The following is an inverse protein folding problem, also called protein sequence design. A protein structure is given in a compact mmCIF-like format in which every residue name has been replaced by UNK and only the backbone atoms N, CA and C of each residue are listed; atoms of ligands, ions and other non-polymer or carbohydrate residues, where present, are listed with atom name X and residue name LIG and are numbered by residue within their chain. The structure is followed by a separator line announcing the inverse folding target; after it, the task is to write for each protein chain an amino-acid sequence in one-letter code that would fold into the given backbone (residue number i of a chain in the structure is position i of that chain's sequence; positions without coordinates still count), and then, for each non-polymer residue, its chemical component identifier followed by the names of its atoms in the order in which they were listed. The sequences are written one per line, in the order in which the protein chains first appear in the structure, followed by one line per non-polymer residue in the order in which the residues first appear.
data_IF_682719885581
#
_entry.id   IF_682719885581
#
_cell.length_a   1.000
_cell.length_b   1.000
_cell.length_c   1.000
_cell.angle_alpha   90.00
_cell.angle_beta   90.00
_cell.angle_gamma   90.00
#
_symmetry.space_group_name_H-M   'P 1'
#
loop_
_entity.id
_entity.type
_entity.pdbx_description
1 polymer ?
#
# COMPACT_ATOMS: atom_id res chain seq x y z
N UNK A 1 -50.90 -34.66 14.97
CA UNK A 1 -49.72 -35.39 16.06
C UNK A 1 -48.59 -35.56 15.43
N UNK A 2 -47.67 -35.17 16.14
CA UNK A 2 -46.02 -35.59 15.38
C UNK A 2 -45.66 -35.41 14.60
N UNK A 3 -44.82 -34.30 14.64
CA UNK A 3 -43.77 -34.03 14.80
C UNK A 3 -42.83 -34.11 13.32
N UNK A 4 -42.30 -33.33 12.70
CA UNK A 4 -40.76 -32.46 13.06
C UNK A 4 -39.27 -32.83 12.52
N UNK A 5 -38.63 -31.75 12.21
CA UNK A 5 -37.27 -32.19 11.88
C UNK A 5 -37.55 -33.18 10.49
N UNK A 6 -36.65 -32.34 9.15
CA UNK A 6 -35.42 -31.91 9.49
C UNK A 6 -34.89 -30.55 8.70
N UNK A 7 -34.05 -29.53 9.10
CA UNK A 7 -33.74 -28.85 8.53
C UNK A 7 -32.19 -27.92 8.99
N UNK A 8 -31.66 -27.58 7.91
CA UNK A 8 -30.67 -27.43 8.23
C UNK A 8 -28.81 -27.83 8.07
N UNK A 9 -28.52 -28.48 6.94
CA UNK A 9 -27.10 -28.29 6.67
C UNK A 9 -26.65 -26.72 6.48
N UNK A 10 -26.48 -25.82 7.25
CA UNK A 10 -25.97 -24.48 6.96
C UNK A 10 -24.45 -24.79 7.07
N UNK A 11 -23.67 -24.86 5.66
CA UNK A 11 -22.06 -24.97 5.38
C UNK A 11 -22.16 -23.10 5.55
N UNK A 12 -21.49 -23.35 6.53
CA UNK A 12 -20.59 -22.23 6.89
C UNK A 12 -18.94 -22.76 6.24
N UNK A 13 -19.08 -21.81 5.06
CA UNK A 13 -17.68 -21.64 4.37
C UNK A 13 -17.13 -20.40 5.23
N UNK A 14 -16.08 -21.16 6.20
CA UNK A 14 -15.61 -20.02 6.92
C UNK A 14 -14.32 -19.76 5.86
N UNK A 15 -14.77 -18.57 5.11
CA UNK A 15 -13.16 -18.43 4.31
C UNK A 15 -12.09 -18.12 5.71
N UNK A 16 -10.80 -18.94 5.11
CA UNK A 16 -9.66 -18.78 5.12
C UNK A 16 -9.10 -17.00 4.85
N UNK A 17 -9.63 -16.74 5.56
CA UNK A 17 -9.42 -14.87 5.33
C UNK A 17 -7.97 -14.71 5.68
N UNK A 18 -6.72 -15.17 4.95
CA UNK A 18 -5.38 -15.09 5.13
C UNK A 18 -5.73 -13.13 5.82
N UNK A 19 -4.74 -13.50 6.69
CA UNK A 19 -4.58 -12.08 7.84
C UNK A 19 -3.46 -11.07 7.37
N UNK A 20 -3.74 -10.31 6.18
CA UNK A 20 -3.47 -9.27 5.62
C UNK A 20 -4.52 -8.39 6.61
N UNK A 21 -3.39 -7.75 7.34
CA UNK A 21 -4.61 -6.27 7.89
C UNK A 21 -4.74 -5.57 6.89
N UNK A 22 -5.74 -5.11 6.08
CA UNK A 22 -6.10 -4.40 4.78
C UNK A 22 -5.76 -2.91 5.60
N UNK A 23 -5.29 -2.06 4.49
CA UNK A 23 -4.63 -0.14 4.87
C UNK A 23 -5.88 0.41 5.10
N UNK A 24 -5.85 0.65 6.49
CA UNK A 24 -6.92 2.13 6.38
C UNK A 24 -6.61 2.96 6.03
N UNK A 25 -7.58 4.09 4.82
CA UNK A 25 -7.40 5.24 4.14
C UNK A 25 -8.51 6.41 4.78
N UNK A 26 -7.79 7.35 5.21
CA UNK A 26 -8.59 8.18 5.62
C UNK A 26 -8.66 9.95 5.18
N UNK A 27 -8.91 11.04 5.46
CA UNK A 27 -8.73 12.42 4.93
C UNK A 27 -8.04 12.66 6.12
N UNK A 28 -6.67 12.81 5.80
CA UNK A 28 -5.84 14.01 7.36
C UNK A 28 -5.47 14.98 6.97
N UNK A 29 -5.64 15.47 8.02
CA UNK A 29 -5.33 17.22 7.97
C UNK A 29 -4.34 17.37 8.08
N UNK A 30 -3.53 17.97 6.38
CA UNK A 30 -2.27 18.55 6.00
C UNK A 30 -1.62 19.38 6.13
N UNK A 31 -2.20 20.74 6.37
CA UNK A 31 -2.03 22.03 6.58
C UNK A 31 -3.01 23.49 6.50
N UNK A 32 -2.95 24.21 7.59
CA UNK A 32 -4.06 25.30 7.36
C UNK A 32 -2.87 26.59 6.88
N UNK A 33 -4.01 27.24 6.22
CA UNK A 33 -3.97 28.83 5.55
C UNK A 33 -4.91 29.84 6.18
N UNK A 34 -4.21 31.00 6.66
CA UNK A 34 -5.32 31.75 6.55
C UNK A 34 -4.69 32.88 5.70
N UNK A 35 -5.87 34.16 5.32
CA UNK A 35 -6.08 34.89 4.28
C UNK A 35 -7.12 35.78 4.44
N UNK A 36 -7.12 37.44 3.93
CA UNK A 36 -7.67 38.38 4.25
C UNK A 36 -8.40 38.76 3.00
N UNK A 37 -9.58 39.08 2.46
CA UNK A 37 -10.10 39.14 1.10
C UNK A 37 -10.70 40.86 1.21
N UNK A 38 -10.61 41.08 0.31
CA UNK A 38 -11.30 42.39 0.28
C UNK A 38 -12.26 42.31 -0.71
N UNK A 39 -13.39 43.32 -0.49
CA UNK A 39 -14.49 43.24 -1.62
C UNK A 39 -14.18 42.77 -2.76
N UNK A 40 -14.96 41.64 -3.61
CA UNK A 40 -14.83 41.63 -4.60
C UNK A 40 -13.65 40.96 -5.03
N UNK A 41 -12.40 40.41 -4.42
CA UNK A 41 -11.13 40.09 -4.44
C UNK A 41 -11.47 38.59 -4.59
N UNK A 42 -10.38 38.10 -5.69
CA UNK A 42 -9.93 36.43 -5.37
C UNK A 42 -8.97 35.97 -4.73
N UNK A 43 -8.95 34.72 -3.73
CA UNK A 43 -7.53 34.43 -2.96
C UNK A 43 -7.32 33.11 -3.94
N UNK A 44 -6.30 32.56 -4.34
CA UNK A 44 -5.89 31.24 -5.06
C UNK A 44 -5.17 30.83 -4.02
N UNK A 45 -5.85 29.28 -3.30
CA UNK A 45 -5.41 28.31 -2.70
C UNK A 45 -4.52 27.95 -3.27
N UNK A 46 -4.37 26.09 -2.96
CA UNK A 46 -3.06 25.45 -3.17
C UNK A 46 -3.89 24.94 -4.85
N UNK A 47 -2.61 24.73 -5.24
CA UNK A 47 -2.69 24.20 -6.88
C UNK A 47 -2.77 22.73 -6.56
N UNK A 48 -3.18 21.71 -7.20
CA UNK A 48 -3.81 20.45 -7.49
C UNK A 48 -2.64 20.47 -8.42
N UNK A 49 -2.14 19.07 -8.54
CA UNK A 49 -1.43 18.00 -9.37
C UNK A 49 -2.38 16.80 -9.70
N UNK A 50 -3.62 16.65 -10.39
CA UNK A 50 -4.18 15.37 -10.19
C UNK A 50 -3.58 14.50 -10.72
N UNK A 51 -3.48 13.18 -10.75
CA UNK A 51 -2.81 12.04 -11.52
C UNK A 51 -3.68 11.69 -12.87
N UNK A 52 -3.17 10.91 -13.62
CA UNK A 52 -4.14 10.61 -15.31
C UNK A 52 -5.31 10.22 -14.97
N UNK A 53 -5.82 10.09 -13.61
CA UNK A 53 -6.96 9.25 -13.20
C UNK A 53 -8.02 10.50 -12.34
N UNK A 54 -7.03 11.60 -12.52
CA UNK A 54 -8.00 12.49 -11.97
C UNK A 54 -7.33 12.48 -10.24
N UNK A 55 -8.33 13.14 -9.84
CA UNK A 55 -7.85 13.07 -8.14
C UNK A 55 -9.29 13.75 -7.60
N UNK A 56 -9.51 12.95 -6.38
CA UNK A 56 -10.13 13.86 -5.25
C UNK A 56 -9.58 14.77 -4.29
N UNK A 57 -10.58 15.80 -4.09
CA UNK A 57 -10.08 17.13 -2.70
C UNK A 57 -10.88 16.99 -2.03
N UNK A 58 -10.24 17.44 -0.83
CA UNK A 58 -10.48 17.41 0.32
C UNK A 58 -10.80 18.92 1.12
N UNK A 59 -11.36 19.76 1.42
CA UNK A 59 -10.91 21.08 2.14
C UNK A 59 -12.04 21.85 3.00
N UNK A 60 -11.70 22.28 3.99
CA UNK A 60 -12.64 22.88 4.57
C UNK A 60 -12.10 24.03 4.78
N UNK A 61 -13.53 25.19 4.50
CA UNK A 61 -13.33 26.33 4.29
C UNK A 61 -14.09 27.25 5.65
N UNK A 62 -13.69 28.14 6.26
CA UNK A 62 -14.54 29.07 7.08
C UNK A 62 -13.66 30.54 6.59
N UNK A 63 -15.06 31.60 6.44
CA UNK A 63 -15.16 32.61 6.22
C UNK A 63 -15.85 33.45 7.21
N UNK A 64 -15.69 35.22 7.68
CA UNK A 64 -16.32 35.78 8.24
C UNK A 64 -17.57 36.03 7.44
N UNK A 65 -17.45 36.40 6.32
CA UNK A 65 -18.74 36.59 5.62
C UNK A 65 -18.46 36.22 4.54
N UNK A 66 -19.64 35.98 3.52
CA UNK A 66 -19.86 35.00 2.16
C UNK A 66 -18.70 35.05 1.19
N UNK A 67 -18.42 33.53 0.48
CA UNK A 67 -17.41 33.63 -0.15
C UNK A 67 -18.12 33.09 -1.30
N UNK A 68 -17.46 32.81 -2.30
CA UNK A 68 -18.11 31.95 -3.85
C UNK A 68 -16.35 31.44 -3.23
N UNK A 69 -16.58 29.64 -3.92
CA UNK A 69 -15.68 28.63 -3.79
C UNK A 69 -15.36 27.90 -5.36
N UNK A 70 -14.70 27.64 -5.89
CA UNK A 70 -14.76 27.47 -7.08
C UNK A 70 -13.41 26.37 -7.24
N UNK A 71 -13.20 25.56 -8.49
CA UNK A 71 -11.90 25.01 -9.36
C UNK A 71 -12.11 25.92 -10.38
N UNK A 72 -10.75 26.23 -10.54
CA UNK A 72 -10.30 26.42 -12.42
C UNK A 72 -9.35 25.93 -12.79
N UNK A 73 -8.89 25.86 -13.65
CA UNK A 73 -7.25 25.30 -14.69
C UNK A 73 -6.53 26.50 -13.88
N UNK A 74 -5.22 25.78 -13.34
CA UNK A 74 -4.53 26.78 -13.15
C UNK A 74 -3.61 27.60 -14.15
N UNK A 75 -3.42 27.58 -15.27
CA UNK A 75 -2.80 27.98 -16.99
C UNK A 75 -4.24 29.08 -17.22
N UNK A 76 -5.25 28.91 -17.19
CA UNK A 76 -6.41 30.07 -17.45
C UNK A 76 -5.79 31.30 -16.48
N UNK A 77 -6.53 30.76 -14.77
CA UNK A 77 -6.29 31.43 -13.75
C UNK A 77 -4.85 32.66 -13.98
N UNK A 78 -3.56 32.01 -14.41
CA UNK A 78 -2.40 32.61 -14.41
C UNK A 78 -1.97 33.39 -15.56
N UNK A 79 -3.04 33.38 -16.82
CA UNK A 79 -2.98 34.24 -17.28
C UNK A 79 -4.05 35.50 -17.16
N UNK A 80 -4.94 35.46 -16.61
CA UNK A 80 -6.14 36.15 -16.11
C UNK A 80 -4.83 37.46 -15.06
N UNK A 81 -4.07 36.79 -14.61
CA UNK A 81 -3.46 37.65 -13.10
C UNK A 81 -1.98 38.13 -13.80
N UNK A 82 -1.79 37.76 -15.03
CA UNK A 82 -0.77 38.33 -15.99
C UNK A 82 -0.95 39.27 -16.48
N UNK A 83 -2.37 39.29 -17.35
CA UNK A 83 -2.94 40.17 -18.83
C UNK A 83 -4.20 40.07 -18.08
N UNK A 84 -4.53 41.24 -17.31
CA UNK A 84 -6.07 41.66 -16.63
C UNK A 84 -6.84 42.06 -17.84
N UNK A 85 -5.93 42.65 -18.82
CA UNK A 85 -6.89 43.68 -19.91
C UNK A 85 -7.86 42.66 -20.81
N UNK A 86 -7.23 41.34 -20.94
CA UNK A 86 -7.72 40.54 -21.66
C UNK A 86 -9.08 39.67 -20.83
N UNK A 87 -10.07 39.64 -21.66
CA UNK A 87 -11.25 38.75 -20.69
C UNK A 87 -11.41 37.40 -20.82
N UNK A 88 -10.38 36.19 -20.40
CA UNK A 88 -10.44 34.95 -20.42
C UNK A 88 -11.72 34.47 -19.59
N UNK A 89 -12.33 33.85 -19.68
CA UNK A 89 -13.46 32.85 -19.33
C UNK A 89 -12.37 31.83 -18.49
N UNK A 90 -12.84 32.26 -16.97
CA UNK A 90 -12.43 31.01 -16.10
C UNK A 90 -13.53 29.95 -16.05
N UNK A 91 -13.08 28.71 -16.60
CA UNK A 91 -14.20 27.74 -16.47
C UNK A 91 -14.19 26.89 -15.20
N UNK A 92 -14.93 27.90 -14.59
CA UNK A 92 -14.89 27.20 -12.73
C UNK A 92 -15.35 25.57 -12.50
N UNK A 93 -15.22 25.10 -12.21
CA UNK A 93 -15.81 23.20 -11.83
C UNK A 93 -15.87 23.53 -10.06
N UNK A 94 -17.27 22.48 -9.90
CA UNK A 94 -17.24 22.44 -8.56
C UNK A 94 -17.86 23.95 -7.52
N UNK A 95 -18.56 24.89 -8.25
CA UNK A 95 -18.94 26.28 -7.61
C UNK A 95 -19.76 26.00 -6.70
N UNK A 96 -19.20 26.85 -5.41
CA UNK A 96 -19.87 27.08 -4.31
C UNK A 96 -20.66 28.58 -4.02
N UNK A 97 -21.29 28.77 -4.12
CA UNK A 97 -21.91 30.53 -3.81
C UNK A 97 -22.30 30.66 -2.46
N UNK A 98 -21.92 31.82 -1.50
CA UNK A 98 -22.51 32.07 -0.28
C UNK A 98 -22.09 31.17 0.69
N UNK A 99 -20.93 30.63 0.90
CA UNK A 99 -20.36 30.06 1.92
C UNK A 99 -19.55 31.07 2.60
N UNK A 100 -20.10 30.40 4.13
CA UNK A 100 -19.48 31.14 5.29
C UNK A 100 -18.61 29.67 5.78
N UNK A 101 -18.99 28.39 6.26
CA UNK A 101 -18.53 27.55 6.65
C UNK A 101 -18.88 26.34 5.92
N UNK A 102 -18.06 25.85 5.00
CA UNK A 102 -18.18 23.61 4.61
C UNK A 102 -16.77 23.37 4.61
N UNK A 103 -17.32 22.05 4.46
CA UNK A 103 -16.33 20.84 3.68
C UNK A 103 -16.52 20.86 2.80
N UNK A 104 -15.71 21.27 1.42
CA UNK A 104 -15.35 21.43 0.05
C UNK A 104 -14.96 19.95 -0.58
N UNK A 105 -15.78 19.54 -0.92
CA UNK A 105 -15.36 18.23 -1.94
C UNK A 105 -15.48 18.45 -3.70
N UNK A 106 -14.17 18.22 -4.06
CA UNK A 106 -14.29 18.26 -5.77
C UNK A 106 -13.48 17.00 -6.17
N UNK A 107 -14.36 16.60 -7.36
CA UNK A 107 -13.57 15.41 -8.36
C UNK A 107 -12.72 16.47 -9.33
N UNK A 108 -11.66 16.39 -9.09
CA UNK A 108 -10.76 16.96 -10.34
C UNK A 108 -10.55 16.21 -11.50
N UNK A 109 -10.61 16.97 -12.91
CA UNK A 109 -10.03 16.00 -14.11
C UNK A 109 -8.50 15.95 -14.06
N UNK A 110 -8.30 14.57 -14.86
CA UNK A 110 -6.96 14.13 -15.16
C UNK A 110 -6.46 15.22 -15.83
N UNK A 111 -4.67 15.08 -16.23
CA UNK A 111 -3.91 15.58 -16.97
C UNK A 111 -3.59 16.80 -16.69
N UNK A 112 -4.45 18.11 -16.08
CA UNK A 112 -4.76 19.11 -15.46
C UNK A 112 -4.26 20.23 -14.72
N UNK A 113 -3.34 20.89 -14.02
CA UNK A 113 -3.14 21.41 -12.72
C UNK A 113 -4.35 22.41 -12.70
N UNK A 114 -4.77 22.15 -11.47
CA UNK A 114 -6.41 23.06 -11.29
C UNK A 114 -5.90 23.77 -9.82
N UNK A 115 -6.23 25.51 -9.57
CA UNK A 115 -6.12 25.93 -8.48
C UNK A 115 -7.80 26.16 -7.56
N UNK A 116 -7.58 25.89 -6.76
CA UNK A 116 -8.75 26.47 -5.58
C UNK A 116 -8.78 27.94 -5.71
N UNK A 117 -9.86 28.61 -6.09
CA UNK A 117 -10.46 30.11 -6.22
C UNK A 117 -11.69 30.25 -5.03
N UNK A 118 -11.19 31.19 -3.99
CA UNK A 118 -12.27 31.74 -3.12
C UNK A 118 -12.65 33.21 -3.48
N UNK A 119 -13.87 33.68 -3.62
CA UNK A 119 -14.01 34.76 -3.36
C UNK A 119 -14.67 35.91 -2.99
N UNK A 120 -14.48 37.17 -2.45
CA UNK A 120 -15.30 37.46 -1.90
C UNK A 120 -16.48 38.23 -2.53
N UNK A 121 -17.81 37.91 -1.68
CA UNK A 121 -19.13 37.99 -2.85
C UNK A 121 -19.10 39.51 -2.44
N UNK A 122 -18.88 40.01 -1.37
CA UNK A 122 -19.03 41.66 -1.30
C UNK A 122 -18.71 42.67 -2.32
N UNK A 123 -20.09 43.04 -2.77
CA UNK A 123 -19.34 44.77 -3.92
C UNK A 123 -19.20 45.67 -2.86
N UNK A 124 -17.89 46.58 -3.60
CA UNK A 124 -17.48 47.68 -2.97
C UNK A 124 -19.10 48.71 -3.55
N UNK A 125 -19.30 49.09 -2.51
CA UNK A 125 -20.24 50.61 -2.84
C UNK A 125 -19.77 51.41 -4.21
N UNK A 126 -20.84 51.82 -4.79
CA UNK A 126 -19.95 52.39 -6.48
C UNK A 126 -19.53 53.95 -6.24
N UNK A 127 -19.53 54.66 -4.87
CA UNK A 127 -19.24 56.29 -4.85
C UNK A 127 -17.77 56.14 -4.04
N UNK A 128 -16.92 55.88 -4.77
CA UNK A 128 -15.79 56.71 -4.60
C UNK A 128 -14.16 56.50 -5.34
N UNK A 129 -14.23 55.78 -6.54
CA UNK A 129 -13.17 55.63 -7.50
C UNK A 129 -13.32 56.71 -8.53
N UNK A 130 -12.98 58.02 -8.75
CA UNK A 130 -13.22 58.84 -9.25
C UNK A 130 -11.59 59.66 -8.66
N UNK A 131 -10.20 58.92 -9.33
CA UNK A 131 -9.09 59.61 -9.31
C UNK A 131 -8.99 60.89 -9.91
N UNK A 132 -9.14 61.57 -9.33
CA UNK A 132 -8.89 63.61 -9.41
C UNK A 132 -8.73 64.03 -8.06
N UNK A 133 -7.04 64.33 -8.00
CA UNK A 133 -6.41 64.89 -6.98
C UNK A 133 -7.16 66.05 -6.70
N UNK A 134 -8.15 66.63 -6.01
CA UNK A 134 -8.84 67.92 -5.50
C UNK A 134 -8.91 67.41 -4.21
N UNK A 135 -7.77 67.66 -3.52
CA UNK A 135 -8.00 69.45 -2.49
C UNK A 135 -9.40 69.57 -1.64
N UNK A 136 -9.37 69.41 -0.49
CA UNK A 136 -9.88 69.55 0.97
C UNK A 136 -11.67 69.17 0.97
N UNK A 137 -11.92 67.76 1.80
CA UNK A 137 -13.20 67.91 2.46
C UNK A 137 -13.33 66.57 3.51
N UNK A 138 -13.58 66.89 4.45
CA UNK A 138 -13.91 65.69 5.18
C UNK A 138 -14.97 64.65 4.28
N UNK A 139 -14.86 63.67 4.47
CA UNK A 139 -15.54 62.45 3.49
C UNK A 139 -14.39 61.27 4.13
N UNK A 140 -15.37 60.75 5.48
CA UNK A 140 -14.63 59.42 6.09
C UNK A 140 -14.99 58.38 4.73
N UNK A 141 -13.72 58.05 4.38
CA UNK A 141 -13.44 56.40 3.53
C UNK A 141 -14.28 55.77 4.46
N UNK A 142 -15.32 55.08 4.20
CA UNK A 142 -15.76 53.59 4.81
C UNK A 142 -15.08 52.77 4.54
N UNK A 143 -13.67 52.49 5.45
CA UNK A 143 -13.05 51.54 5.66
C UNK A 143 -13.83 49.77 5.55
N UNK A 144 -14.05 49.41 4.45
CA UNK A 144 -15.09 47.97 4.89
C UNK A 144 -13.85 47.16 5.84
N UNK A 145 -14.06 46.51 6.58
CA UNK A 145 -13.08 45.55 7.40
C UNK A 145 -12.56 44.12 6.26
N UNK A 146 -11.38 43.91 6.10
CA UNK A 146 -11.23 42.62 5.54
C UNK A 146 -11.49 41.52 5.56
N UNK A 147 -12.47 40.30 4.93
CA UNK A 147 -13.34 39.24 5.38
C UNK A 147 -11.73 37.66 5.85
N UNK A 148 -11.07 37.93 6.81
CA UNK A 148 -10.62 36.71 7.30
C UNK A 148 -11.15 35.09 6.89
N UNK A 149 -10.37 34.36 5.97
CA UNK A 149 -10.84 33.42 5.12
C UNK A 149 -9.53 32.01 5.94
N UNK A 150 -9.60 31.27 6.17
CA UNK A 150 -9.20 29.82 6.85
C UNK A 150 -9.43 29.04 5.88
N UNK A 151 -8.42 28.16 5.53
CA UNK A 151 -8.61 27.31 4.31
C UNK A 151 -7.73 25.94 5.33
N UNK A 152 -8.73 24.82 5.62
CA UNK A 152 -7.88 23.86 6.38
C UNK A 152 -7.79 22.81 5.00
N UNK A 153 -6.60 22.01 4.33
CA UNK A 153 -6.30 21.06 3.54
C UNK A 153 -6.26 19.86 4.07
N UNK A 154 -6.70 18.93 3.47
CA UNK A 154 -6.68 17.57 3.75
C UNK A 154 -6.11 16.64 2.93
N UNK A 155 -5.60 15.46 3.14
CA UNK A 155 -4.43 14.40 2.27
C UNK A 155 -4.90 13.30 2.43
N UNK A 156 -5.33 12.57 1.63
CA UNK A 156 -5.88 11.12 1.32
C UNK A 156 -4.75 10.36 2.03
N UNK A 157 -4.55 10.21 3.04
CA UNK A 157 -3.40 9.07 3.79
C UNK A 157 -3.56 8.39 4.39
N UNK A 158 -2.93 7.32 4.68
CA UNK A 158 -2.83 5.90 5.74
C UNK A 158 -2.89 6.31 6.91
N UNK A 159 -4.43 5.65 7.42
CA UNK A 159 -4.46 5.97 9.26
C UNK A 159 -4.28 4.96 10.05
N UNK A 160 -4.34 3.61 9.35
CA UNK A 160 -4.15 2.03 10.20
C UNK A 160 -3.70 1.07 8.97
N UNK A 161 -2.37 0.15 9.89
CA UNK A 161 -1.85 -1.02 8.86
C UNK A 161 -1.16 -0.50 7.76
N UNK A 162 -0.41 1.02 7.64
CA UNK A 162 0.30 1.35 6.61
C UNK A 162 2.05 0.89 6.78
N UNK A 163 2.21 0.69 7.94
CA UNK A 163 3.68 -0.61 7.72
C UNK A 163 2.92 -1.82 7.70
N UNK A 164 3.60 -2.68 6.97
CA UNK A 164 3.41 -4.43 6.34
C UNK A 164 5.14 -4.81 6.44
N UNK A 165 4.18 -6.18 6.92
CA UNK A 165 5.91 -6.86 6.81
C UNK A 165 6.41 -7.02 5.31
N UNK A 166 7.41 -6.91 5.04
CA UNK A 166 8.21 -7.42 3.93
C UNK A 166 8.86 -8.40 3.63
N UNK A 167 8.75 -9.00 2.36
CA UNK A 167 9.31 -10.10 2.19
C UNK A 167 10.52 -10.57 0.88
N UNK A 168 11.61 -11.15 1.20
CA UNK A 168 12.81 -11.27 0.51
C UNK A 168 13.16 -12.66 0.33
N UNK A 169 14.00 -12.83 -1.02
CA UNK A 169 14.20 -13.99 -1.09
C UNK A 169 15.42 -14.29 -0.03
N UNK A 170 15.74 -14.97 0.64
CA UNK A 170 17.15 -15.20 1.18
C UNK A 170 17.83 -16.59 0.64
N UNK A 171 18.86 -17.18 0.46
CA UNK A 171 20.10 -17.90 0.34
C UNK A 171 20.39 -18.24 1.64
N UNK A 172 19.30 -19.73 2.25
CA UNK A 172 19.31 -20.63 3.28
C UNK A 172 20.66 -21.67 3.21
N UNK A 173 20.82 -22.27 2.06
CA UNK A 173 21.76 -23.48 1.68
C UNK A 173 22.59 -22.81 0.34
N UNK A 174 23.63 -22.81 0.31
CA UNK A 174 24.27 -23.00 -0.96
C UNK A 174 25.85 -23.52 -0.60
N UNK A 175 25.59 -25.23 -1.04
CA UNK A 175 26.31 -26.14 -1.03
C UNK A 175 27.06 -26.88 -2.03
N UNK A 176 28.51 -27.14 -2.12
CA UNK A 176 29.29 -27.96 -2.92
C UNK A 176 29.93 -29.20 -2.09
N UNK A 177 29.08 -30.66 -1.93
CA UNK A 177 29.45 -31.66 -1.25
C UNK A 177 30.11 -32.84 -1.62
N UNK A 178 30.74 -33.62 -1.53
CA UNK A 178 31.07 -34.97 -1.79
C UNK A 178 29.90 -35.51 -1.29
N UNK A 179 29.29 -36.79 -2.27
CA UNK A 179 28.79 -37.69 -2.23
C UNK A 179 28.58 -38.78 -1.18
N UNK A 180 28.01 -38.77 -0.05
CA UNK A 180 27.85 -40.32 0.84
C UNK A 180 26.66 -41.07 0.82
N UNK A 181 27.01 -42.49 1.06
CA UNK A 181 26.01 -43.05 1.15
C UNK A 181 24.69 -42.80 2.64
N UNK A 182 25.32 -41.68 3.78
CA UNK A 182 24.54 -40.96 4.75
C UNK A 182 23.19 -40.05 4.26
N UNK A 183 22.31 -39.70 4.73
CA UNK A 183 21.15 -38.62 4.34
C UNK A 183 22.21 -37.49 4.85
N UNK A 184 21.83 -36.12 3.93
CA UNK A 184 21.98 -35.19 4.56
C UNK A 184 21.49 -33.95 4.60
N UNK A 185 21.20 -33.53 5.74
CA UNK A 185 19.95 -32.93 6.71
C UNK A 185 20.30 -31.60 6.87
N UNK A 186 19.73 -30.64 6.32
CA UNK A 186 19.67 -28.95 6.88
C UNK A 186 18.58 -28.97 7.40
N UNK A 187 18.51 -28.40 8.67
CA UNK A 187 17.56 -27.97 10.08
C UNK A 187 17.52 -26.52 10.21
N UNK A 188 17.49 -25.69 8.63
CA UNK A 188 17.68 -24.19 8.88
C UNK A 188 16.38 -23.37 8.22
N UNK A 189 15.23 -24.02 8.05
CA UNK A 189 14.34 -23.49 7.41
C UNK A 189 13.48 -22.99 8.89
N UNK A 190 12.67 -22.58 9.30
CA UNK A 190 11.80 -22.33 10.18
C UNK A 190 10.52 -20.81 9.31
N UNK A 191 9.47 -21.66 9.07
CA UNK A 191 8.86 -20.61 8.66
C UNK A 191 8.91 -19.63 9.14
N UNK A 192 8.17 -18.54 8.36
CA UNK A 192 7.29 -17.04 9.18
C UNK A 192 6.33 -16.68 8.93
N UNK A 193 5.49 -17.37 7.99
CA UNK A 193 3.71 -17.64 7.81
C UNK A 193 3.45 -18.95 6.69
N UNK A 194 2.28 -18.95 7.05
CA UNK A 194 1.54 -20.27 6.17
C UNK A 194 1.68 -19.89 4.77
N UNK A 195 1.82 -20.62 3.65
CA UNK A 195 2.02 -20.72 2.64
C UNK A 195 3.51 -20.16 2.01
N UNK A 196 4.57 -19.86 3.05
CA UNK A 196 5.60 -19.73 3.13
C UNK A 196 6.83 -20.15 1.20
N UNK A 197 7.03 -19.25 0.41
CA UNK A 197 7.50 -20.60 -0.70
C UNK A 197 9.10 -20.47 -0.15
N UNK A 198 9.28 -21.46 -0.74
CA UNK A 198 10.41 -22.05 -0.28
C UNK A 198 11.42 -23.01 -1.83
N UNK A 199 12.28 -22.06 -2.53
CA UNK A 199 12.80 -23.03 -3.66
C UNK A 199 14.21 -23.51 -3.35
N UNK A 200 14.01 -24.79 -4.33
CA UNK A 200 14.90 -26.15 -3.83
C UNK A 200 15.64 -26.19 -5.71
N UNK A 201 16.89 -26.21 -5.63
CA UNK A 201 18.06 -26.70 -6.26
C UNK A 201 18.48 -27.58 -6.24
N UNK A 202 18.64 -28.77 -6.79
CA UNK A 202 19.74 -29.84 -6.54
C UNK A 202 20.49 -30.04 -8.07
N UNK A 203 21.74 -30.36 -7.96
CA UNK A 203 22.56 -30.96 -9.37
C UNK A 203 23.14 -31.83 -8.69
N UNK A 204 23.54 -33.08 -8.79
CA UNK A 204 23.96 -34.50 -8.56
C UNK A 204 24.23 -35.10 -9.89
N UNK A 205 25.57 -36.41 -9.72
CA UNK A 205 25.59 -37.21 -10.60
C UNK A 205 24.96 -38.54 -10.77
N UNK A 206 24.05 -38.56 -9.98
CA UNK A 206 23.78 -39.89 -9.36
C UNK A 206 21.85 -39.73 -9.02
N UNK A 207 20.69 -40.20 -9.17
CA UNK A 207 19.42 -40.06 -8.84
C UNK A 207 19.42 -39.80 -7.30
N UNK A 208 18.53 -38.40 -7.07
CA UNK A 208 18.55 -37.85 -5.48
C UNK A 208 17.53 -38.23 -5.19
N UNK A 209 16.81 -38.58 -3.70
CA UNK A 209 15.70 -38.20 -3.38
C UNK A 209 15.94 -36.60 -3.05
N UNK A 210 14.90 -35.59 -2.63
CA UNK A 210 15.02 -34.29 -1.88
C UNK A 210 14.00 -34.20 -1.51
N UNK A 211 13.51 -33.96 -0.05
CA UNK A 211 12.83 -33.25 0.27
C UNK A 211 12.56 -32.64 1.74
N UNK A 212 11.26 -31.94 1.60
CA UNK A 212 11.61 -30.62 3.01
C UNK A 212 10.06 -31.51 3.97
N UNK A 213 10.62 -31.59 5.10
CA UNK A 213 10.43 -32.59 6.59
C UNK A 213 10.20 -31.89 7.39
N UNK A 214 9.04 -31.89 8.61
CA UNK A 214 9.30 -31.52 9.83
C UNK A 214 11.09 -32.21 10.20
N UNK A 215 11.38 -31.06 11.43
CA UNK A 215 12.69 -31.56 11.58
C UNK A 215 12.72 -32.71 12.74
N UNK A 216 12.04 -32.64 13.19
CA UNK A 216 11.62 -34.48 14.04
C UNK A 216 11.80 -35.36 13.19
N UNK A 217 11.25 -35.42 12.28
CA UNK A 217 11.48 -36.46 11.04
C UNK A 217 12.58 -36.31 10.50
N UNK A 218 13.03 -35.27 10.16
CA UNK A 218 14.35 -35.23 9.40
C UNK A 218 15.72 -35.89 10.28
N UNK A 219 15.39 -35.73 11.73
CA UNK A 219 16.03 -36.58 12.73
C UNK A 219 16.49 -38.26 13.03
N UNK A 220 15.01 -38.48 12.41
CA UNK A 220 14.57 -39.84 12.54
C UNK A 220 15.20 -40.58 11.37
N UNK A 221 14.99 -39.93 10.21
CA UNK A 221 15.85 -40.46 8.84
C UNK A 221 16.86 -40.25 9.02
N UNK A 222 18.04 -39.10 9.58
CA UNK A 222 19.43 -39.33 9.81
C UNK A 222 19.95 -40.12 10.32
N UNK A 223 19.01 -40.64 11.80
CA UNK A 223 19.33 -41.48 12.59
C UNK A 223 19.46 -43.18 11.95
N UNK A 224 17.95 -43.85 11.30
CA UNK A 224 17.72 -44.83 10.32
C UNK A 224 17.07 -44.43 9.40
N UNK A 225 17.58 -44.28 8.23
CA UNK A 225 17.51 -43.96 7.27
C UNK A 225 16.72 -45.02 6.58
N UNK A 226 16.24 -46.33 6.80
CA UNK A 226 14.96 -47.18 6.35
C UNK A 226 13.58 -46.32 6.51
N UNK A 227 13.73 -45.28 7.73
CA UNK A 227 12.07 -44.63 7.50
C UNK A 227 12.08 -43.67 7.19
N UNK A 228 12.83 -43.18 5.95
CA UNK A 228 12.83 -42.41 4.92
C UNK A 228 11.22 -42.37 4.15
N UNK A 229 11.06 -44.04 3.39
CA UNK A 229 9.74 -43.97 2.86
C UNK A 229 8.74 -43.40 3.51
N UNK A 230 8.05 -43.59 4.64
CA UNK A 230 7.10 -43.35 5.47
C UNK A 230 7.04 -41.76 5.66
N UNK A 231 8.66 -41.05 6.21
CA UNK A 231 8.54 -39.83 6.30
C UNK A 231 8.20 -38.92 4.76
N UNK A 232 8.50 -39.56 3.47
CA UNK A 232 7.94 -38.23 2.46
C UNK A 232 6.91 -39.04 2.48
N UNK A 233 5.93 -40.16 2.72
CA UNK A 233 4.39 -39.90 2.67
C UNK A 233 3.89 -39.05 3.34
N UNK A 234 4.14 -38.30 4.33
CA UNK A 234 3.82 -37.24 5.29
C UNK A 234 4.16 -35.91 4.38
N UNK A 235 5.16 -36.04 3.36
CA UNK A 235 5.01 -34.03 2.81
C UNK A 235 4.92 -34.24 1.60
N UNK A 236 4.47 -33.22 0.89
CA UNK A 236 3.71 -32.82 -0.28
C UNK A 236 5.41 -32.02 -1.37
N UNK A 237 6.10 -31.72 0.03
CA UNK A 237 7.17 -31.05 -0.98
C UNK A 237 8.25 -31.93 -1.26
N UNK A 238 8.15 -32.98 -1.70
CA UNK A 238 9.43 -33.93 -2.34
C UNK A 238 9.55 -34.07 -3.77
N UNK A 239 10.36 -34.43 -4.20
CA UNK A 239 11.15 -35.44 -5.51
C UNK A 239 11.51 -36.53 -5.60
N UNK A 240 11.80 -37.18 -6.53
CA UNK A 240 12.59 -38.87 -6.22
C UNK A 240 13.15 -38.75 -7.57
N UNK A 241 14.64 -39.93 -7.58
CA UNK A 241 14.83 -39.66 -8.66
C UNK A 241 15.48 -38.41 -9.52
N UNK A 242 15.80 -37.27 -8.82
CA UNK A 242 16.46 -36.10 -9.55
C UNK A 242 17.84 -36.33 -9.91
N UNK A 243 18.61 -35.58 -10.94
CA UNK A 243 20.08 -35.70 -10.91
C UNK A 243 19.95 -34.13 -11.22
N UNK A 244 19.43 -33.63 -11.83
CA UNK A 244 18.78 -31.82 -12.07
C UNK A 244 17.72 -31.04 -11.71
N UNK A 245 17.17 -30.54 -10.95
CA UNK A 245 16.33 -29.79 -10.90
C UNK A 245 16.27 -28.63 -10.35
N UNK A 246 15.17 -27.73 -10.63
CA UNK A 246 14.80 -27.26 -9.55
C UNK A 246 13.37 -26.53 -9.75
N UNK A 247 12.63 -26.53 -8.19
CA UNK A 247 11.29 -26.28 -7.56
C UNK A 247 10.98 -25.71 -6.40
N UNK A 248 9.65 -25.66 -6.36
CA UNK A 248 9.14 -24.63 -5.34
C UNK A 248 7.89 -24.78 -4.79
N UNK A 249 8.00 -25.24 -3.85
CA UNK A 249 7.36 -25.73 -2.74
C UNK A 249 6.46 -24.59 -1.50
N UNK A 250 5.14 -24.24 -1.14
CA UNK A 250 4.65 -24.21 0.02
C UNK A 250 4.76 -24.49 1.25
N UNK A 251 5.09 -24.11 2.47
CA UNK A 251 5.44 -24.43 3.76
C UNK A 251 4.42 -23.61 4.59
N UNK A 252 3.93 -24.25 6.08
CA UNK A 252 3.33 -23.91 6.74
C UNK A 252 3.83 -23.84 8.09
N UNK A 253 3.45 -22.84 9.05
CA UNK A 253 3.34 -22.87 10.23
C UNK A 253 3.26 -23.66 11.22
N UNK A 254 2.27 -24.37 10.79
CA UNK A 254 1.79 -25.24 11.21
C UNK A 254 2.67 -26.35 11.60
N UNK A 255 3.65 -26.94 10.39
CA UNK A 255 4.29 -27.95 10.63
C UNK A 255 5.39 -28.18 11.40
N UNK A 256 5.72 -26.19 12.10
CA UNK A 256 6.80 -26.14 13.18
C UNK A 256 7.90 -26.02 12.18
N UNK A 257 9.31 -25.91 12.46
CA UNK A 257 10.91 -26.35 12.27
C UNK A 257 10.85 -27.39 10.86
N UNK A 258 11.28 -26.58 9.73
CA UNK A 258 11.18 -28.01 8.49
C UNK A 258 12.69 -28.03 8.25
N UNK A 259 13.26 -29.48 7.67
CA UNK A 259 14.60 -30.05 7.19
C UNK A 259 14.66 -30.35 5.89
N UNK A 260 15.62 -29.68 5.32
CA UNK A 260 15.79 -30.63 4.07
C UNK A 260 16.90 -31.51 3.75
N UNK A 261 15.78 -32.58 3.68
CA UNK A 261 16.73 -34.09 3.38
C UNK A 261 16.97 -34.41 2.35
N UNK A 262 18.32 -35.02 1.91
CA UNK A 262 18.78 -35.02 0.58
C UNK A 262 19.55 -36.66 0.66
N UNK A 263 19.50 -37.57 -0.43
CA UNK A 263 19.97 -38.59 -0.05
C UNK A 263 20.13 -38.92 -1.58
N UNK A 264 20.89 -40.16 -2.06
CA UNK A 264 21.06 -40.37 -3.19
C UNK A 264 20.23 -41.71 -3.27
N UNK A 265 19.47 -42.57 -4.20
CA UNK A 265 18.34 -43.36 -4.20
C UNK A 265 18.79 -44.73 -4.32
N UNK A 266 20.36 -45.24 -4.77
CA UNK A 266 21.08 -46.19 -4.64
C UNK A 266 22.19 -46.10 -3.74
N UNK A 267 22.05 -46.54 -2.69
CA UNK A 267 23.10 -46.49 -1.66
C UNK A 267 24.01 -47.40 -1.29
N UNK A 268 23.73 -48.26 -2.45
CA UNK A 268 24.89 -49.66 -2.62
C UNK A 268 26.37 -49.05 -3.27
N UNK A 269 25.83 -48.04 -4.18
CA UNK A 269 26.95 -47.32 -5.40
C UNK A 269 26.93 -45.87 -5.62
N UNK A 270 27.46 -45.41 -4.52
CA UNK A 270 27.93 -43.65 -4.78
C UNK A 270 29.22 -43.76 -4.94
N UNK A 271 29.37 -42.46 -5.89
CA UNK A 271 30.48 -41.60 -6.63
C UNK A 271 30.79 -41.36 -5.65
N UNK A 272 32.24 -40.97 -6.21
CA UNK A 272 32.93 -39.89 -5.27
C UNK A 272 32.98 -39.05 -6.30
N UNK A 273 31.41 -38.04 -6.44
CA UNK A 273 31.77 -36.83 -7.43
C UNK A 273 30.69 -35.91 -5.95
N UNK A 274 31.00 -34.71 -6.57
CA UNK A 274 30.33 -33.55 -6.18
C UNK A 274 28.68 -33.58 -6.50
N UNK A 275 28.05 -32.91 -5.24
CA UNK A 275 26.78 -32.58 -5.76
C UNK A 275 26.52 -31.05 -5.16
N UNK A 276 25.32 -30.69 -5.78
CA UNK A 276 25.18 -29.26 -5.59
C UNK A 276 23.94 -28.70 -4.75
N UNK A 277 23.70 -28.22 -3.81
CA UNK A 277 22.74 -28.01 -3.19
C UNK A 277 22.18 -26.41 -2.85
N UNK A 278 20.76 -26.03 -3.57
CA UNK A 278 20.82 -24.72 -2.72
C UNK A 278 19.40 -24.90 -2.43
N UNK A 279 19.20 -24.02 -1.15
CA UNK A 279 17.88 -23.53 -0.83
C UNK A 279 17.70 -22.47 -0.36
N UNK A 280 16.42 -21.65 -0.90
CA UNK A 280 16.34 -20.32 -0.63
C UNK A 280 14.78 -20.29 -0.15
N UNK A 281 14.77 -19.37 0.74
CA UNK A 281 13.08 -19.61 1.49
C UNK A 281 12.58 -17.48 1.26
N UNK A 282 11.74 -17.50 1.18
CA UNK A 282 11.14 -16.34 1.41
C UNK A 282 10.76 -15.78 2.61
N UNK A 283 11.81 -15.07 2.95
CA UNK A 283 11.62 -14.80 4.44
C UNK A 283 11.43 -13.00 4.43
N UNK A 284 10.91 -12.82 6.09
CA UNK A 284 10.62 -11.66 6.01
C UNK A 284 11.75 -11.09 6.58
N UNK A 285 12.51 -10.00 5.47
CA UNK A 285 13.19 -9.02 5.61
C UNK A 285 13.22 -7.61 6.36
N UNK A 286 11.88 -6.79 6.65
CA UNK A 286 11.79 -5.84 7.31
C UNK A 286 9.86 -5.72 8.00
N UNK A 287 10.22 -4.98 9.26
CA UNK A 287 9.28 -5.00 9.75
C UNK A 287 7.98 -6.65 10.02
N UNK A 288 8.94 -7.28 10.79
CA UNK A 288 8.72 -8.57 11.04
C UNK A 288 8.68 -8.66 12.51
N UNK A 289 8.06 -8.09 12.88
CA UNK A 289 7.65 -7.88 14.38
C UNK A 289 6.00 -7.59 14.18
N UNK A 290 5.57 -7.61 13.13
CA UNK A 290 3.99 -7.38 13.33
C UNK A 290 3.84 -8.56 12.73
N UNK A 291 4.35 -9.36 12.54
CA UNK A 291 3.86 -11.23 12.51
C UNK A 291 3.73 -11.86 13.59
N UNK A 292 4.44 -11.47 14.73
CA UNK A 292 3.92 -11.51 16.07
C UNK A 292 2.61 -11.05 16.64
N UNK A 293 2.17 -10.22 15.94
CA UNK A 293 1.06 -9.74 16.60
C UNK A 293 -0.07 -9.70 15.94
N UNK A 294 -0.19 -10.77 15.04
CA UNK A 294 -1.60 -11.25 14.44
C UNK A 294 -1.88 -12.61 15.16
#
# INVERSE_FOLDING_TARGET
MSKLRWLGVLVVAVASISAAQEKAFEWVKASDEAAQLDPMDYHAGRVYHPASTGGNMHVDIHARMPVTVAIAPNDEWMAITQHPEQPPRLDFICTREHVVSTTFECHLPDGRPMVLLVRDERVPDRVSVQSVVAVFSHGARRFISPNDLNITYYRWDCVQNCIQPEFGWSVLVKEKYELSTAPKVYSILSPDRDGQPVWIRIKAPVPMTVALVPSTLADKIYDDPSTLSSALESTSCKQRGVQSLSFSCNVSLADGRESLVVLPEDRGKVPHKKAEIELQSNECTANCELLKKQ
#
